data_IF_083032703282
#
_entry.id   IF_083032703282
#
_cell.length_a   1.000
_cell.length_b   1.000
_cell.length_c   1.000
_cell.angle_alpha   90.00
_cell.angle_beta   90.00
_cell.angle_gamma   90.00
#
_symmetry.space_group_name_H-M   'P 1'
#
loop_
_entity.id
_entity.type
_entity.pdbx_description
1 polymer ?
#
# COMPACT_ATOMS: atom_id res chain seq x y z
N UNK A 1 53.23 -38.65 25.14
CA UNK A 1 52.73 -37.16 25.91
C UNK A 1 51.97 -36.65 24.82
N UNK A 2 50.82 -36.43 25.40
CA UNK A 2 49.96 -35.44 24.84
C UNK A 2 49.27 -34.13 25.50
N UNK A 3 49.76 -32.77 25.25
CA UNK A 3 49.19 -31.76 25.91
C UNK A 3 48.48 -30.66 25.01
N UNK A 4 47.52 -31.06 25.70
CA UNK A 4 46.36 -30.13 26.09
C UNK A 4 46.43 -28.82 25.32
N UNK A 5 45.13 -29.05 23.90
CA UNK A 5 44.45 -27.81 23.00
C UNK A 5 43.50 -27.17 23.86
N UNK A 6 43.20 -28.04 24.91
CA UNK A 6 41.80 -27.67 25.84
C UNK A 6 41.53 -26.19 26.36
N UNK A 7 42.50 -25.23 26.60
CA UNK A 7 42.36 -24.51 27.75
C UNK A 7 42.24 -23.22 26.79
N UNK A 8 42.19 -23.12 25.62
CA UNK A 8 42.37 -22.09 24.28
C UNK A 8 40.43 -21.99 23.67
N UNK A 9 40.13 -23.08 23.58
CA UNK A 9 38.83 -23.68 22.88
C UNK A 9 38.25 -23.15 23.97
N UNK A 10 37.95 -23.41 24.93
CA UNK A 10 36.62 -22.79 26.13
C UNK A 10 37.01 -21.60 26.31
N UNK A 11 38.59 -20.86 25.97
CA UNK A 11 38.56 -18.98 25.83
C UNK A 11 37.88 -18.65 25.04
N UNK A 12 37.80 -19.29 23.36
CA UNK A 12 37.33 -18.52 22.14
C UNK A 12 35.75 -19.25 22.54
N UNK A 13 35.40 -20.08 22.85
CA UNK A 13 33.92 -20.16 23.10
C UNK A 13 33.55 -19.40 24.15
N UNK A 14 33.85 -18.88 24.76
CA UNK A 14 33.35 -18.20 25.80
C UNK A 14 32.88 -16.41 25.31
N UNK A 15 34.32 -16.46 24.42
CA UNK A 15 34.28 -15.02 23.40
C UNK A 15 32.94 -15.14 22.97
N UNK A 16 32.97 -15.91 22.21
CA UNK A 16 31.45 -16.53 20.77
C UNK A 16 30.14 -16.03 21.78
N UNK A 17 30.05 -16.76 22.82
CA UNK A 17 28.76 -17.12 23.63
C UNK A 17 28.79 -16.20 24.26
N UNK A 18 29.40 -14.87 24.55
CA UNK A 18 29.43 -12.90 25.27
C UNK A 18 29.06 -12.30 23.73
N UNK A 19 29.59 -12.55 22.55
CA UNK A 19 29.26 -11.81 21.63
C UNK A 19 28.06 -12.14 21.09
N UNK A 20 27.52 -13.40 21.20
CA UNK A 20 26.13 -13.85 20.64
C UNK A 20 25.10 -13.29 21.67
N UNK A 21 25.42 -13.44 22.90
CA UNK A 21 24.46 -12.84 24.08
C UNK A 21 24.40 -11.39 24.09
N UNK A 22 25.40 -10.54 23.85
CA UNK A 22 25.36 -9.28 23.11
C UNK A 22 24.20 -9.20 22.24
N UNK A 23 24.51 -9.99 20.91
CA UNK A 23 24.06 -9.78 19.56
C UNK A 23 22.38 -9.58 19.90
N UNK A 24 22.05 -11.00 20.88
CA UNK A 24 20.91 -11.27 21.31
C UNK A 24 20.11 -9.82 21.66
N UNK A 25 20.96 -9.48 22.53
CA UNK A 25 20.61 -8.36 23.48
C UNK A 25 20.16 -6.98 22.80
N UNK A 26 21.04 -6.91 21.73
CA UNK A 26 20.63 -5.87 20.93
C UNK A 26 19.82 -5.74 19.79
N UNK A 27 19.62 -7.14 19.41
CA UNK A 27 18.46 -7.69 18.66
C UNK A 27 17.25 -7.52 18.69
N UNK A 28 17.30 -7.92 20.17
CA UNK A 28 15.56 -8.09 20.55
C UNK A 28 15.45 -6.49 21.45
N UNK A 29 15.38 -5.56 21.56
CA UNK A 29 15.00 -4.82 21.64
C UNK A 29 14.84 -3.51 20.10
N UNK A 30 15.69 -4.05 19.15
CA UNK A 30 14.88 -3.66 18.09
C UNK A 30 13.92 -4.47 17.38
N UNK A 31 13.86 -5.33 17.57
CA UNK A 31 12.75 -6.10 17.03
C UNK A 31 11.21 -5.79 18.16
N UNK A 32 10.94 -5.78 19.42
CA UNK A 32 10.54 -4.93 20.52
C UNK A 32 9.94 -3.81 19.91
N UNK A 33 10.63 -2.76 19.53
CA UNK A 33 10.78 -1.20 18.92
C UNK A 33 9.82 -1.45 17.81
N UNK A 34 10.26 -2.44 16.75
CA UNK A 34 8.95 -2.73 15.54
C UNK A 34 7.67 -2.96 16.28
N UNK A 35 7.56 -3.71 17.29
CA UNK A 35 6.29 -4.53 17.93
C UNK A 35 5.67 -3.40 19.14
N UNK A 36 5.88 -2.18 19.17
CA UNK A 36 4.93 -1.23 19.95
C UNK A 36 4.14 -0.53 18.82
N UNK A 37 3.54 -0.96 18.34
CA UNK A 37 2.06 -0.73 17.54
C UNK A 37 1.04 -1.25 18.13
N UNK A 38 1.04 -1.92 19.58
CA UNK A 38 -0.24 -2.54 20.41
C UNK A 38 -0.91 -0.85 19.82
N UNK A 39 -1.67 -1.03 19.43
CA UNK A 39 -3.17 0.39 19.11
C UNK A 39 -3.81 -0.73 20.19
N UNK A 40 -3.74 -0.26 21.64
CA UNK A 40 -4.47 -0.53 22.25
C UNK A 40 -5.27 0.56 22.15
N UNK A 41 -6.83 -0.20 21.56
CA UNK A 41 -8.29 0.61 20.66
C UNK A 41 -8.81 0.80 22.41
N UNK A 42 -8.53 2.67 22.56
CA UNK A 42 -9.32 3.25 23.29
C UNK A 42 -9.10 4.74 22.66
N UNK A 43 -10.52 5.20 22.24
CA UNK A 43 -10.16 6.65 22.25
C UNK A 43 -10.47 7.67 23.08
N UNK A 44 -8.79 8.12 23.27
CA UNK A 44 -8.36 9.40 24.22
C UNK A 44 -9.13 10.20 23.32
N UNK A 45 -10.01 11.04 24.35
CA UNK A 45 -10.49 12.57 23.58
C UNK A 45 -9.56 13.23 22.50
N UNK A 46 -8.52 13.51 23.36
CA UNK A 46 -7.71 14.74 22.99
C UNK A 46 -6.60 14.89 22.27
N UNK A 47 -5.77 14.11 21.04
CA UNK A 47 -5.07 13.65 20.59
C UNK A 47 -5.13 14.83 19.39
N UNK A 48 -5.12 16.32 19.40
CA UNK A 48 -5.52 17.13 18.09
C UNK A 48 -4.54 16.68 16.85
N UNK A 49 -4.02 15.74 17.03
CA UNK A 49 -3.24 15.28 15.21
C UNK A 49 -4.25 13.88 14.75
N UNK A 50 -4.83 13.54 15.32
CA UNK A 50 -5.67 12.21 15.36
C UNK A 50 -7.26 12.62 14.87
N UNK A 51 -7.64 13.66 14.84
CA UNK A 51 -9.04 14.26 14.17
C UNK A 51 -9.13 14.64 12.94
N UNK A 52 -7.71 14.82 12.63
CA UNK A 52 -7.57 15.40 10.97
C UNK A 52 -7.29 14.00 10.33
N UNK A 53 -6.53 13.12 10.73
CA UNK A 53 -6.15 11.76 9.99
C UNK A 53 -7.55 11.27 9.80
N UNK A 54 -8.14 11.22 10.86
CA UNK A 54 -9.62 10.56 11.18
C UNK A 54 -10.19 10.78 9.83
N UNK A 55 -10.68 12.19 9.89
CA UNK A 55 -11.07 13.42 9.15
C UNK A 55 -10.52 13.33 6.92
N UNK A 56 -9.41 12.73 7.53
CA UNK A 56 -8.82 12.57 5.71
C UNK A 56 -8.96 11.36 5.49
N UNK A 57 -8.94 10.27 6.71
CA UNK A 57 -9.37 8.74 6.51
C UNK A 57 -11.08 8.60 5.79
N UNK A 58 -12.37 9.59 6.87
CA UNK A 58 -13.04 9.29 6.22
C UNK A 58 -13.60 9.84 5.00
N UNK A 59 -12.71 10.94 4.65
CA UNK A 59 -13.27 11.51 3.23
C UNK A 59 -12.68 10.98 2.23
N UNK A 60 -11.94 10.17 2.54
CA UNK A 60 -11.13 9.27 1.49
C UNK A 60 -11.70 8.04 0.85
N UNK A 61 -12.54 7.42 2.35
CA UNK A 61 -13.65 6.92 2.38
C UNK A 61 -14.91 6.72 2.00
N UNK A 62 -15.23 8.19 1.47
CA UNK A 62 -16.67 8.83 1.37
C UNK A 62 -17.85 8.01 0.46
N UNK A 63 -16.94 7.16 -0.30
CA UNK A 63 -17.66 7.03 -1.70
C UNK A 63 -17.81 5.45 -1.69
N UNK A 64 -17.40 5.09 -0.30
CA UNK A 64 -17.13 3.78 -0.33
C UNK A 64 -18.20 3.31 0.47
N UNK A 65 -19.13 2.21 0.26
CA UNK A 65 -20.35 1.55 1.68
C UNK A 65 -19.72 1.74 2.98
N UNK A 66 -20.18 1.78 4.09
CA UNK A 66 -19.74 1.10 5.56
C UNK A 66 -19.58 0.40 5.40
N UNK A 67 -20.51 -1.00 5.31
CA UNK A 67 -20.31 -2.52 4.57
C UNK A 67 -19.08 -2.71 4.72
N UNK A 68 -18.45 -2.26 3.23
CA UNK A 68 -17.32 -2.89 2.60
C UNK A 68 -16.19 -2.51 3.79
N UNK A 69 -16.34 -0.97 3.96
CA UNK A 69 -14.82 -0.65 4.57
C UNK A 69 -14.75 -1.09 6.26
N UNK A 70 -16.18 -1.76 6.75
CA UNK A 70 -16.11 -2.53 8.01
C UNK A 70 -15.91 -4.23 7.41
N UNK A 71 -15.73 -4.87 6.22
CA UNK A 71 -15.33 -6.00 5.97
C UNK A 71 -13.95 -6.11 5.41
N UNK A 72 -13.19 -5.12 4.88
CA UNK A 72 -12.32 -4.87 5.29
C UNK A 72 -11.47 -4.26 6.32
N UNK A 73 -11.67 -3.69 7.24
CA UNK A 73 -11.46 -3.33 8.57
C UNK A 73 -11.03 -4.69 9.28
N UNK A 74 -11.87 -5.64 9.27
CA UNK A 74 -12.32 -7.18 10.16
C UNK A 74 -11.35 -8.36 9.34
N UNK A 75 -10.94 -7.92 8.21
CA UNK A 75 -10.22 -9.55 7.61
C UNK A 75 -8.79 -9.26 7.37
N UNK A 76 -8.22 -10.21 7.68
CA UNK A 76 -6.64 -10.03 7.24
C UNK A 76 -6.27 -10.47 6.53
N UNK A 77 -6.04 -9.50 5.41
CA UNK A 77 -5.90 -9.68 4.02
C UNK A 77 -4.37 -10.32 3.84
N UNK A 78 -4.00 -11.34 2.85
CA UNK A 78 -2.20 -11.23 2.51
C UNK A 78 -1.89 -10.63 2.13
N UNK A 79 -2.20 -9.81 1.06
CA UNK A 79 -2.12 -8.28 0.26
C UNK A 79 -2.66 -7.61 0.00
N UNK A 80 -2.39 -6.41 0.36
CA UNK A 80 -3.30 -4.88 -0.09
C UNK A 80 -2.45 -4.17 -1.19
N UNK A 81 -2.68 -3.80 -2.09
CA UNK A 81 -2.46 -3.04 -3.44
C UNK A 81 -2.80 -2.11 -3.85
N UNK A 82 -2.17 -0.74 -3.33
CA UNK A 82 -3.07 0.41 -3.52
C UNK A 82 -2.52 1.28 -4.60
N UNK A 83 -3.17 0.75 -5.96
CA UNK A 83 -3.00 1.28 -7.40
C UNK A 83 -3.34 3.13 -7.99
N UNK A 84 -2.45 3.91 -7.70
CA UNK A 84 -2.29 5.25 -7.97
C UNK A 84 -3.05 5.41 -9.37
N UNK A 85 -3.82 6.29 -9.50
CA UNK A 85 -4.82 6.57 -10.61
C UNK A 85 -5.21 8.04 -10.33
N UNK A 86 -5.24 8.54 -12.18
CA UNK A 86 -6.09 9.73 -12.27
C UNK A 86 -7.02 9.86 -12.23
N UNK A 87 -7.83 10.40 -12.35
CA UNK A 87 -9.30 10.91 -12.94
C UNK A 87 -9.44 11.77 -14.47
N UNK A 88 -8.97 10.42 -15.43
CA UNK A 88 -8.95 10.92 -16.63
C UNK A 88 -9.35 9.42 -17.37
N UNK A 89 -10.20 9.68 -18.56
CA UNK A 89 -10.96 8.56 -19.17
C UNK A 89 -10.22 7.60 -19.94
N UNK A 90 -8.85 7.61 -20.10
CA UNK A 90 -7.74 6.55 -20.54
C UNK A 90 -7.12 6.16 -19.17
N UNK A 91 -7.05 6.77 -17.88
CA UNK A 91 -6.99 5.85 -17.27
C UNK A 91 -8.44 5.13 -16.49
N UNK A 92 -9.24 5.57 -16.57
CA UNK A 92 -10.62 4.59 -16.39
C UNK A 92 -11.02 3.36 -17.04
N UNK A 93 -9.71 3.67 -18.46
CA UNK A 93 -10.14 2.55 -19.57
C UNK A 93 -9.46 1.57 -18.90
N UNK A 94 -7.99 2.39 -18.53
CA UNK A 94 -7.18 1.07 -18.30
C UNK A 94 -7.44 0.39 -17.08
N UNK A 95 -8.47 1.02 -15.72
CA UNK A 95 -8.46 0.26 -14.24
C UNK A 95 -9.63 -1.08 -14.95
N UNK A 96 -10.09 -0.19 -16.12
CA UNK A 96 -11.80 -1.68 -16.40
C UNK A 96 -11.14 -2.73 -16.97
N UNK A 97 -10.20 -2.47 -17.75
CA UNK A 97 -8.97 -3.06 -18.32
C UNK A 97 -8.45 -4.35 -17.52
N UNK A 98 -7.99 -3.69 -16.65
CA UNK A 98 -6.99 -4.70 -15.63
C UNK A 98 -8.35 -5.03 -14.73
N UNK A 99 -9.28 -4.59 -14.43
CA UNK A 99 -10.59 -5.48 -13.81
C UNK A 99 -11.12 -6.66 -14.53
N UNK A 100 -11.02 -6.79 -15.85
CA UNK A 100 -11.40 -7.85 -16.33
C UNK A 100 -10.37 -9.08 -16.69
N UNK A 101 -9.23 -8.34 -16.66
CA UNK A 101 -7.86 -9.31 -17.33
C UNK A 101 -7.43 -9.56 -15.47
N UNK A 102 -6.34 -9.18 -15.00
CA UNK A 102 -5.50 -9.45 -14.44
C UNK A 102 -6.27 -9.51 -12.69
N UNK A 103 -6.89 -8.78 -12.61
CA UNK A 103 -7.84 -9.41 -10.95
C UNK A 103 -9.08 -10.40 -11.26
N UNK A 104 -8.79 -11.12 -12.47
CA UNK A 104 -9.89 -12.02 -12.04
C UNK A 104 -9.29 -13.38 -11.75
N UNK A 105 -8.39 -13.49 -10.92
CA UNK A 105 -7.77 -14.76 -10.22
C UNK A 105 -8.45 -14.87 -8.92
N UNK A 106 -9.09 -15.89 -8.67
CA UNK A 106 -10.18 -16.02 -7.22
C UNK A 106 -9.24 -15.48 -6.02
N UNK A 107 -8.16 -15.43 -5.97
CA UNK A 107 -7.62 -14.93 -4.61
C UNK A 107 -7.31 -13.41 -4.48
N UNK A 108 -8.20 -12.63 -5.45
CA UNK A 108 -8.11 -11.09 -5.64
C UNK A 108 -9.26 -10.60 -4.56
N UNK A 109 -9.80 -10.06 -3.85
CA UNK A 109 -10.68 -9.49 -3.20
C UNK A 109 -11.85 -8.43 -3.85
N UNK A 110 -13.11 -8.86 -4.85
CA UNK A 110 -13.22 -7.55 -5.54
C UNK A 110 -15.38 -7.73 -4.77
N UNK A 111 -15.42 -6.51 -5.64
CA UNK A 111 -17.23 -6.75 -5.18
C UNK A 111 -17.84 -7.83 -5.63
N UNK A 112 -17.89 -8.91 -6.36
CA UNK A 112 -18.78 -10.30 -6.68
C UNK A 112 -17.93 -10.96 -5.58
N UNK A 113 -17.24 -11.19 -4.71
CA UNK A 113 -16.72 -12.10 -3.86
C UNK A 113 -16.81 -11.29 -2.45
N UNK A 114 -17.54 -10.27 -2.42
CA UNK A 114 -17.76 -9.45 -1.08
C UNK A 114 -16.37 -9.05 -0.55
N UNK A 115 -15.32 -8.72 -1.42
CA UNK A 115 -14.04 -8.81 -0.62
C UNK A 115 -13.70 -9.83 0.43
N UNK A 116 -14.24 -11.01 0.11
CA UNK A 116 -13.30 -12.18 0.82
C UNK A 116 -12.74 -12.73 0.44
N UNK A 117 -11.47 -12.78 -0.71
CA UNK A 117 -10.36 -13.36 -0.61
C UNK A 117 -8.98 -12.75 0.20
N UNK A 118 -8.07 -13.59 -0.28
CA UNK A 118 -6.83 -13.22 0.42
C UNK A 118 -6.34 -11.87 0.05
N UNK A 119 -6.29 -11.49 -1.33
CA UNK A 119 -5.38 -10.08 -2.00
C UNK A 119 -6.65 -9.04 -2.32
N UNK A 120 -6.39 -7.95 -1.32
CA UNK A 120 -7.38 -6.32 -1.93
C UNK A 120 -6.91 -5.62 -2.52
N UNK A 121 -7.28 -4.86 -3.87
CA UNK A 121 -6.58 -4.33 -4.62
C UNK A 121 -7.57 -2.80 -4.42
N UNK A 122 -6.95 -1.76 -4.97
CA UNK A 122 -7.86 -0.16 -3.91
C UNK A 122 -6.93 0.30 -5.11
N UNK A 123 -7.92 0.72 -6.00
CA UNK A 123 -7.33 2.19 -6.76
C UNK A 123 -7.64 3.70 -6.40
N UNK A 124 -6.28 3.91 -5.56
CA UNK A 124 -6.00 5.75 -5.07
C UNK A 124 -6.21 6.75 -6.00
N UNK A 125 -7.42 8.04 -5.50
CA UNK A 125 -7.44 9.04 -7.06
C UNK A 125 -7.45 10.07 -6.00
N UNK A 126 -6.56 11.12 -6.27
CA UNK A 126 -6.36 12.76 -6.00
C UNK A 126 -7.77 13.46 -7.11
N UNK A 127 -7.56 14.31 -6.70
CA UNK A 127 -8.40 15.25 -7.43
C UNK A 127 -7.66 15.90 -8.68
N UNK A 128 -8.14 15.76 -9.80
CA UNK A 128 -7.62 16.04 -11.18
C UNK A 128 -7.96 17.70 -11.72
N UNK A 129 -6.82 18.02 -11.89
CA UNK A 129 -6.77 19.74 -12.21
C UNK A 129 -7.65 20.06 -13.29
N UNK A 130 -8.18 18.92 -14.07
CA UNK A 130 -8.97 19.20 -15.64
C UNK A 130 -10.65 19.43 -14.88
N UNK A 131 -10.53 18.88 -13.60
CA UNK A 131 -12.02 18.76 -13.18
C UNK A 131 -12.21 20.34 -12.10
N UNK A 132 -11.29 21.13 -12.10
CA UNK A 132 -11.22 21.93 -10.69
C UNK A 132 -10.99 21.64 -10.04
N UNK A 133 -10.06 20.34 -9.81
CA UNK A 133 -9.88 19.89 -8.65
C UNK A 133 -11.19 19.58 -7.65
N UNK A 134 -12.25 19.47 -8.82
CA UNK A 134 -13.36 18.04 -8.03
C UNK A 134 -13.02 16.74 -8.98
N UNK A 135 -14.15 15.72 -8.16
CA UNK A 135 -14.51 14.62 -8.02
C UNK A 135 -15.33 14.39 -9.81
N UNK A 136 -14.72 14.15 -10.77
CA UNK A 136 -15.79 14.17 -11.77
C UNK A 136 -16.93 12.93 -12.00
N UNK A 137 -17.90 13.04 -12.17
CA UNK A 137 -19.42 12.39 -12.22
C UNK A 137 -19.05 10.79 -12.49
N UNK A 138 -17.90 10.87 -13.38
CA UNK A 138 -17.88 9.35 -13.70
C UNK A 138 -16.74 8.57 -12.80
N UNK A 139 -16.42 9.25 -12.21
CA UNK A 139 -15.44 8.91 -11.17
C UNK A 139 -16.09 8.88 -9.78
N UNK A 140 -17.00 9.19 -9.65
CA UNK A 140 -18.24 8.87 -8.29
C UNK A 140 -18.95 7.62 -8.56
N UNK A 141 -19.69 7.28 -10.11
CA UNK A 141 -20.05 6.52 -10.75
C UNK A 141 -19.27 5.24 -10.53
N UNK A 142 -18.50 5.54 -10.81
CA UNK A 142 -17.01 4.29 -10.76
C UNK A 142 -16.50 3.61 -9.46
N UNK A 143 -16.92 4.59 -8.55
CA UNK A 143 -16.99 4.22 -6.97
C UNK A 143 -17.53 3.59 -6.39
N UNK A 144 -19.04 4.05 -6.80
CA UNK A 144 -20.35 3.48 -6.20
C UNK A 144 -20.24 2.16 -7.02
N UNK A 145 -19.94 1.65 -8.07
CA UNK A 145 -19.91 0.71 -8.78
C UNK A 145 -19.13 -0.40 -8.40
N UNK A 146 -17.85 0.03 -7.82
CA UNK A 146 -16.62 -0.58 -7.79
C UNK A 146 -16.25 -0.80 -6.51
N UNK A 147 -16.56 0.04 -5.42
CA UNK A 147 -16.25 -0.13 -4.10
C UNK A 147 -14.88 -0.65 -3.54
N UNK A 148 -13.88 0.07 -4.61
CA UNK A 148 -12.70 -0.20 -4.33
C UNK A 148 -11.68 0.55 -4.83
N UNK A 149 -12.40 2.21 -4.70
CA UNK A 149 -11.99 4.08 -5.52
C UNK A 149 -11.82 4.43 -4.07
N UNK A 150 -10.57 4.80 -3.72
CA UNK A 150 -9.88 5.55 -2.67
C UNK A 150 -9.80 6.71 -3.12
N UNK A 151 -10.77 7.88 -2.71
CA UNK A 151 -10.95 9.16 -3.39
C UNK A 151 -10.21 9.82 -2.46
N UNK A 152 -9.03 10.03 -2.63
CA UNK A 152 -8.10 10.85 -1.48
C UNK A 152 -8.92 12.93 -1.72
N UNK A 153 -8.72 13.02 -0.42
CA UNK A 153 -9.08 14.42 -0.52
C UNK A 153 -7.37 15.36 -0.57
N UNK A 154 -6.90 15.12 -1.49
CA UNK A 154 -5.58 15.86 -2.27
C UNK A 154 -5.90 15.95 -3.46
N UNK A 155 -4.98 17.60 -3.87
CA UNK A 155 -4.95 17.56 -5.54
C UNK A 155 -4.10 16.68 -6.13
N UNK A 156 -4.48 15.88 -6.76
CA UNK A 156 -3.97 15.41 -8.00
C UNK A 156 -2.65 16.01 -8.34
N UNK A 157 -1.17 15.42 -8.43
CA UNK A 157 0.15 16.23 -8.59
C UNK A 157 0.00 16.73 -10.39
N UNK A 158 0.70 17.63 -11.01
CA UNK A 158 0.62 17.27 -12.40
C UNK A 158 1.73 16.03 -12.69
N UNK A 159 1.46 15.37 -13.38
CA UNK A 159 1.89 14.16 -14.38
C UNK A 159 3.40 14.66 -14.84
N UNK A 160 4.13 14.90 -14.36
CA UNK A 160 5.20 14.78 -14.52
C UNK A 160 6.07 13.60 -15.13
N UNK A 161 6.71 13.42 -16.23
CA UNK A 161 6.86 12.14 -16.83
C UNK A 161 9.15 11.94 -16.19
N UNK A 162 9.28 12.55 -15.31
CA UNK A 162 10.34 12.59 -14.28
C UNK A 162 10.16 12.01 -12.93
N UNK A 163 8.89 12.09 -12.61
CA UNK A 163 8.59 11.16 -11.59
C UNK A 163 9.46 10.28 -10.69
N UNK A 164 10.81 10.16 -10.29
CA UNK A 164 11.40 9.14 -8.90
C UNK A 164 10.59 8.32 -8.94
N UNK A 165 9.81 7.93 -8.43
CA UNK A 165 9.23 6.68 -7.55
C UNK A 165 10.14 6.13 -6.88
N UNK A 166 10.26 6.15 -5.63
CA UNK A 166 11.33 5.39 -4.92
C UNK A 166 10.15 3.92 -4.32
N UNK A 167 10.49 3.15 -5.78
CA UNK A 167 9.74 1.62 -5.59
C UNK A 167 10.72 0.77 -4.56
N UNK A 168 10.98 0.88 -3.38
CA UNK A 168 11.68 -0.11 -2.78
C UNK A 168 10.46 -1.32 -3.07
N UNK A 169 10.97 -2.50 -3.72
CA UNK A 169 9.97 -3.50 -3.65
C UNK A 169 9.42 -4.00 -5.11
N UNK A 170 9.83 -3.82 -6.10
CA UNK A 170 9.71 -4.36 -7.12
C UNK A 170 10.27 -4.84 -8.43
N UNK A 171 10.62 -6.40 -7.94
CA UNK A 171 11.51 -7.03 -8.40
C UNK A 171 11.83 -6.69 -10.49
N UNK A 172 12.89 -7.26 -10.68
CA UNK A 172 13.53 -7.32 -12.05
C UNK A 172 13.30 -6.38 -13.37
N UNK A 173 14.42 -5.81 -13.46
CA UNK A 173 15.08 -5.02 -14.72
C UNK A 173 14.30 -4.16 -15.68
N UNK A 174 15.13 -3.24 -16.02
CA UNK A 174 15.07 -1.73 -16.77
C UNK A 174 14.64 -2.48 -18.31
N UNK A 175 12.97 -2.36 -18.11
CA UNK A 175 12.32 -2.06 -19.59
C UNK A 175 11.91 -0.47 -19.93
N UNK A 176 12.95 0.16 -21.04
CA UNK A 176 12.71 1.02 -21.10
C UNK A 176 11.28 1.62 -22.34
N UNK A 177 10.36 1.85 -21.78
CA UNK A 177 9.13 1.92 -22.70
C UNK A 177 8.85 3.50 -23.25
N UNK A 178 9.23 3.75 -24.04
CA UNK A 178 9.65 4.71 -24.84
C UNK A 178 8.06 5.37 -25.21
N UNK A 179 7.17 5.72 -24.37
CA UNK A 179 6.04 6.35 -25.28
C UNK A 179 6.41 7.53 -26.13
N UNK A 180 5.76 6.86 -27.34
CA UNK A 180 5.93 7.35 -28.91
C UNK A 180 4.66 7.82 -29.06
N UNK A 181 4.32 9.69 -29.11
CA UNK A 181 3.45 9.92 -29.99
C UNK A 181 3.17 9.37 -31.10
N UNK A 182 2.32 8.43 -31.59
CA UNK A 182 1.86 8.84 -33.16
C UNK A 182 0.75 9.83 -33.40
N UNK A 183 1.25 10.79 -33.89
CA UNK A 183 0.42 12.08 -34.56
C UNK A 183 -0.48 11.51 -35.38
N UNK A 184 -1.86 12.26 -34.82
CA UNK A 184 -2.80 11.59 -35.48
C UNK A 184 -2.77 12.95 -36.67
N UNK A 185 -2.21 12.46 -37.82
CA UNK A 185 -2.57 13.54 -39.11
C UNK A 185 -3.95 13.51 -39.17
N UNK A 186 -4.65 14.48 -39.00
CA UNK A 186 -6.03 15.08 -39.45
C UNK A 186 -5.94 15.45 -40.91
N UNK A 187 -6.02 14.65 -41.72
CA UNK A 187 -6.30 14.69 -43.36
C UNK A 187 -7.59 14.30 -43.45
#
# INVERSE_FOLDING_TARGET
MAETKLPTMKRKMKRVAVLLILFIAVTNPLYLSFDIAADDGAPGPNNLRHPRATAVDDAALAHIPRRVVDTWSRREYLVVLGIPSTDDEARRTQRSLQRSTCWRFPGVATRANEFTSAMLVLYVLGRHPSHGYDYSAALLEEAAQWNEVVALPMNEGRVTTNKTFWFLWFLGRRGKCRFQPQGVNVA
#
